data_IF_574156905736
#
_entry.id   IF_574156905736
#
_cell.length_a   1.000
_cell.length_b   1.000
_cell.length_c   1.000
_cell.angle_alpha   90.00
_cell.angle_beta   90.00
_cell.angle_gamma   90.00
#
_symmetry.space_group_name_H-M   'P 1'
#
loop_
_entity.id
_entity.type
_entity.pdbx_description
1 polymer ?
#
# COMPACT_ATOMS: atom_id res chain seq x y z
N UNK A 1 15.64 4.04 -3.96
CA UNK A 1 15.12 4.90 -5.29
C UNK A 1 15.72 6.41 -4.75
N UNK A 2 16.77 6.72 -5.74
CA UNK A 2 17.37 7.73 -5.54
C UNK A 2 16.46 9.35 -4.98
N UNK A 3 17.07 10.06 -4.26
CA UNK A 3 16.18 11.08 -3.85
C UNK A 3 15.68 12.50 -4.66
N UNK A 4 15.99 12.40 -5.97
CA UNK A 4 15.38 13.15 -7.08
C UNK A 4 14.29 12.05 -7.34
N UNK A 5 14.10 11.11 -7.49
CA UNK A 5 12.86 10.00 -8.02
C UNK A 5 11.78 10.18 -6.73
N UNK A 6 12.10 10.45 -5.71
CA UNK A 6 11.20 10.86 -4.54
C UNK A 6 10.84 12.18 -4.86
N UNK A 7 11.69 13.27 -4.68
CA UNK A 7 11.12 14.44 -5.09
C UNK A 7 10.13 14.63 -6.37
N UNK A 8 10.50 14.12 -7.54
CA UNK A 8 9.38 14.45 -8.41
C UNK A 8 8.31 13.52 -8.18
N UNK A 9 8.09 12.55 -7.83
CA UNK A 9 6.99 11.89 -7.39
C UNK A 9 5.93 12.61 -5.93
N UNK A 10 7.14 12.88 -5.42
CA UNK A 10 6.12 13.84 -3.99
C UNK A 10 5.75 15.42 -4.80
N UNK A 11 6.42 16.02 -5.73
CA UNK A 11 5.45 17.24 -6.44
C UNK A 11 4.47 16.96 -7.00
N UNK A 12 4.69 15.69 -8.12
CA UNK A 12 3.81 15.10 -8.90
C UNK A 12 2.18 14.97 -7.93
N UNK A 13 2.33 13.87 -6.76
CA UNK A 13 1.61 13.31 -5.78
C UNK A 13 0.81 15.12 -4.92
N UNK A 14 1.89 15.86 -4.68
CA UNK A 14 1.09 16.94 -3.84
C UNK A 14 0.62 18.10 -4.87
N UNK A 15 0.95 17.81 -5.92
CA UNK A 15 -0.07 19.05 -7.28
C UNK A 15 -1.36 17.78 -7.49
N UNK A 16 -1.21 16.89 -7.44
CA UNK A 16 -2.85 15.78 -8.09
C UNK A 16 -3.67 15.83 -6.64
N UNK A 17 -2.76 15.81 -5.21
CA UNK A 17 -3.65 15.99 -4.08
C UNK A 17 -4.05 17.89 -4.08
N UNK A 18 -3.87 18.91 -4.74
CA UNK A 18 -3.64 20.03 -4.10
C UNK A 18 -5.12 20.97 -4.62
N UNK A 19 -5.83 21.26 -3.91
CA UNK A 19 -6.92 22.36 -4.98
C UNK A 19 -6.91 22.46 -5.82
N UNK A 20 -5.59 23.00 -6.96
CA UNK A 20 -5.81 23.43 -8.06
C UNK A 20 -5.71 21.66 -8.89
N UNK A 21 -4.99 20.91 -8.46
CA UNK A 21 -4.97 19.40 -9.52
C UNK A 21 -6.35 19.01 -9.15
N UNK A 22 -7.08 18.96 -8.23
CA UNK A 22 -8.55 18.30 -8.33
C UNK A 22 -9.68 19.22 -8.81
N UNK A 23 -9.05 20.45 -8.98
CA UNK A 23 -10.09 21.39 -9.89
C UNK A 23 -9.98 21.11 -11.26
N UNK A 24 -8.45 21.04 -11.69
CA UNK A 24 -8.03 20.46 -13.13
C UNK A 24 -9.06 19.11 -13.39
N UNK A 25 -8.83 18.13 -12.82
CA UNK A 25 -9.34 16.75 -12.80
C UNK A 25 -11.07 17.06 -12.97
N UNK A 26 -11.23 17.46 -11.78
CA UNK A 26 -12.82 17.29 -12.17
C UNK A 26 -13.20 18.61 -12.82
N UNK A 27 -12.50 19.27 -13.72
CA UNK A 27 -12.99 20.68 -14.75
C UNK A 27 -12.93 19.48 -16.20
N UNK A 28 -11.94 18.87 -16.27
CA UNK A 28 -11.59 17.81 -17.46
C UNK A 28 -12.37 16.86 -17.26
N UNK A 29 -13.44 16.10 -16.70
CA UNK A 29 -14.04 15.49 -16.39
C UNK A 29 -15.51 15.76 -16.51
N UNK A 30 -15.63 16.94 -15.84
CA UNK A 30 -16.93 17.76 -16.53
C UNK A 30 -17.07 18.03 -17.29
N UNK A 31 -15.67 18.34 -18.41
CA UNK A 31 -15.70 18.73 -19.81
C UNK A 31 -16.02 17.32 -20.86
N UNK A 32 -15.51 16.39 -20.54
CA UNK A 32 -15.97 15.17 -21.09
C UNK A 32 -17.08 14.73 -21.03
N UNK A 33 -17.21 14.66 -19.72
CA UNK A 33 -19.25 14.58 -19.92
C UNK A 33 -20.15 15.86 -21.20
N UNK A 34 -19.57 16.82 -20.72
CA UNK A 34 -20.57 17.81 -21.02
C UNK A 34 -20.24 17.47 -22.90
N UNK A 35 -19.06 17.17 -23.22
CA UNK A 35 -19.00 17.63 -24.74
C UNK A 35 -19.91 15.97 -25.23
N UNK A 36 -20.04 15.00 -24.10
CA UNK A 36 -20.40 14.05 -24.80
C UNK A 36 -22.15 14.35 -24.50
N UNK A 37 -22.72 14.71 -23.99
CA UNK A 37 -24.08 15.23 -23.92
C UNK A 37 -24.67 16.38 -25.24
N UNK A 38 -23.40 17.52 -25.60
CA UNK A 38 -23.72 18.19 -26.42
C UNK A 38 -23.84 17.27 -27.70
N UNK A 39 -22.77 16.24 -27.99
CA UNK A 39 -22.81 15.50 -29.01
C UNK A 39 -23.37 14.78 -29.41
N UNK A 40 -24.03 14.09 -27.94
CA UNK A 40 -25.11 13.38 -28.25
C UNK A 40 -26.41 14.16 -28.81
N UNK A 41 -26.42 15.04 -28.34
CA UNK A 41 -27.83 16.08 -28.37
C UNK A 41 -27.67 16.73 -30.03
N UNK A 42 -26.82 16.98 -30.66
CA UNK A 42 -26.45 17.36 -32.31
C UNK A 42 -26.46 16.42 -32.91
N UNK A 43 -25.84 15.57 -33.21
CA UNK A 43 -25.12 14.46 -33.17
C UNK A 43 -26.05 13.02 -33.62
N UNK A 44 -27.14 12.78 -32.54
CA UNK A 44 -27.88 11.66 -31.96
C UNK A 44 -27.29 10.16 -32.05
N UNK A 45 -28.36 9.24 -32.41
CA UNK A 45 -28.01 7.95 -32.27
C UNK A 45 -26.76 7.60 -32.69
N UNK A 46 -26.10 7.69 -34.40
CA UNK A 46 -25.15 7.67 -34.82
C UNK A 46 -23.80 7.81 -34.06
N UNK A 47 -23.92 9.17 -33.40
CA UNK A 47 -22.28 9.31 -32.63
C UNK A 47 -22.31 8.74 -31.20
N UNK A 48 -23.73 8.01 -30.41
CA UNK A 48 -23.55 7.18 -29.42
C UNK A 48 -23.44 6.02 -29.80
N UNK A 49 -23.72 5.86 -30.73
CA UNK A 49 -22.77 4.49 -31.60
C UNK A 49 -21.17 4.09 -31.69
N UNK A 50 -20.94 5.56 -31.99
CA UNK A 50 -19.13 5.74 -32.67
C UNK A 50 -19.15 5.95 -31.15
N UNK A 51 -19.63 6.69 -30.17
CA UNK A 51 -18.72 6.87 -28.68
C UNK A 51 -18.61 5.58 -28.12
N UNK A 52 -19.73 4.81 -28.11
CA UNK A 52 -19.72 3.08 -28.05
C UNK A 52 -18.68 2.30 -28.03
N UNK A 53 -18.47 2.18 -29.77
CA UNK A 53 -17.79 1.59 -30.35
C UNK A 53 -15.84 2.06 -29.63
N UNK A 54 -15.53 3.14 -29.82
CA UNK A 54 -14.63 4.03 -28.64
C UNK A 54 -13.93 3.35 -27.46
N UNK A 55 -15.23 2.99 -26.80
CA UNK A 55 -15.07 2.85 -25.58
C UNK A 55 -15.05 1.06 -25.46
N UNK A 56 -15.45 0.20 -26.43
CA UNK A 56 -14.83 -1.07 -26.39
C UNK A 56 -13.82 -1.01 -26.49
N UNK A 57 -13.01 -0.57 -28.16
CA UNK A 57 -12.10 -0.11 -28.42
C UNK A 57 -10.77 -0.04 -27.44
N UNK A 58 -11.32 0.98 -26.89
CA UNK A 58 -10.60 1.61 -25.50
C UNK A 58 -10.08 0.44 -24.54
N UNK A 59 -11.43 -0.48 -24.24
CA UNK A 59 -11.40 -1.50 -23.42
C UNK A 59 -10.39 -2.24 -24.01
N UNK A 60 -10.12 -3.00 -24.88
CA UNK A 60 -9.99 -4.03 -25.50
C UNK A 60 -8.13 -3.64 -25.67
N UNK A 61 -7.31 -2.12 -25.76
CA UNK A 61 -6.59 -1.69 -25.64
C UNK A 61 -5.91 -1.80 -24.17
N UNK A 62 -6.47 -2.59 -23.30
CA UNK A 62 -5.35 -2.35 -21.88
C UNK A 62 -5.30 -4.00 -21.52
N UNK A 63 -5.78 -5.07 -22.45
CA UNK A 63 -4.97 -6.48 -22.21
C UNK A 63 -4.24 -6.63 -23.42
N UNK A 64 -4.34 -5.92 -24.24
CA UNK A 64 -3.16 -5.97 -25.59
C UNK A 64 -2.15 -5.27 -24.86
N UNK A 65 -1.84 -3.93 -23.96
CA UNK A 65 -1.00 -3.26 -23.56
C UNK A 65 -0.58 -4.28 -22.55
N UNK A 66 -1.46 -4.74 -21.76
CA UNK A 66 -0.77 -5.94 -20.86
C UNK A 66 0.10 -6.69 -21.32
N UNK A 67 -0.41 -7.52 -22.29
CA UNK A 67 0.17 -8.61 -23.32
C UNK A 67 1.59 -8.26 -23.51
N UNK A 68 1.91 -6.74 -24.29
CA UNK A 68 3.06 -6.83 -24.33
C UNK A 68 4.07 -6.29 -23.54
N UNK A 69 3.32 -5.47 -22.57
CA UNK A 69 4.69 -5.45 -21.30
C UNK A 69 4.79 -6.12 -20.45
N UNK A 70 3.73 -7.71 -20.56
CA UNK A 70 4.45 -9.07 -19.71
C UNK A 70 5.39 -9.07 -20.39
N UNK A 71 5.77 -9.01 -21.74
CA UNK A 71 6.45 -9.86 -23.04
C UNK A 71 7.58 -9.61 -22.61
N UNK A 72 7.62 -7.66 -22.81
CA UNK A 72 8.81 -7.04 -22.53
C UNK A 72 9.88 -7.50 -20.89
N UNK A 73 8.67 -7.70 -20.02
CA UNK A 73 9.02 -7.82 -18.92
C UNK A 73 10.33 -9.34 -18.69
N UNK A 74 9.97 -10.34 -19.23
CA UNK A 74 10.44 -11.77 -19.39
C UNK A 74 11.85 -11.37 -19.33
N UNK A 75 11.55 -10.74 -20.44
CA UNK A 75 13.41 -9.72 -21.08
C UNK A 75 13.80 -8.68 -20.01
N UNK A 76 13.68 -8.84 -19.01
CA UNK A 76 13.88 -7.81 -18.40
C UNK A 76 15.00 -8.43 -16.88
N UNK A 77 16.29 -7.94 -16.86
CA UNK A 77 16.84 -8.31 -15.23
C UNK A 77 15.94 -8.43 -14.16
N UNK A 78 16.04 -9.07 -13.23
CA UNK A 78 15.13 -9.94 -12.05
C UNK A 78 15.13 -8.38 -11.28
N UNK A 79 16.17 -7.63 -11.08
CA UNK A 79 16.04 -6.59 -10.07
C UNK A 79 15.18 -5.76 -10.33
N UNK A 80 15.37 -5.55 -11.66
CA UNK A 80 14.44 -4.26 -12.12
C UNK A 80 12.35 -4.58 -12.29
N UNK A 81 12.55 -6.36 -12.34
CA UNK A 81 11.40 -7.00 -12.75
C UNK A 81 10.15 -6.38 -11.45
N UNK A 82 10.74 -6.32 -10.27
CA UNK A 82 9.54 -6.17 -9.44
C UNK A 82 9.31 -4.84 -9.52
N UNK A 83 10.03 -3.74 -9.53
CA UNK A 83 9.44 -2.42 -9.68
C UNK A 83 8.48 -2.10 -10.98
N UNK A 84 9.28 -2.47 -12.19
CA UNK A 84 8.60 -2.68 -13.35
C UNK A 84 6.61 -3.10 -13.46
N UNK A 85 6.93 -4.18 -12.83
CA UNK A 85 5.87 -4.81 -12.97
C UNK A 85 4.46 -3.98 -11.48
N UNK A 86 5.38 -3.24 -10.78
CA UNK A 86 4.39 -2.11 -10.26
C UNK A 86 3.37 -1.26 -11.16
N UNK A 87 4.28 -0.75 -12.13
CA UNK A 87 4.19 0.61 -13.06
C UNK A 87 3.65 0.03 -13.77
N UNK A 88 3.61 -1.40 -14.25
CA UNK A 88 2.97 -2.42 -15.33
C UNK A 88 1.52 -2.53 -14.96
N UNK A 89 0.81 -2.46 -13.66
CA UNK A 89 -0.40 -2.58 -13.14
C UNK A 89 -1.20 -1.46 -13.98
N UNK A 90 -0.84 -0.36 -14.05
CA UNK A 90 -0.89 1.18 -14.42
C UNK A 90 -0.92 1.67 -15.80
N UNK A 91 -0.43 1.27 -16.40
CA UNK A 91 -0.05 1.36 -17.85
C UNK A 91 -1.25 1.37 -18.73
N UNK A 92 -1.46 -0.01 -18.49
CA UNK A 92 -3.45 -0.51 -19.37
C UNK A 92 -4.12 0.64 -18.74
N UNK A 93 -4.64 1.11 -17.97
CA UNK A 93 -5.37 1.93 -17.57
C UNK A 93 -5.63 3.18 -18.48
N UNK A 94 -4.18 3.66 -18.94
CA UNK A 94 -3.38 5.26 -19.26
C UNK A 94 -3.68 5.02 -20.70
N UNK A 95 -3.15 3.43 -20.90
CA UNK A 95 -3.34 3.37 -22.58
C UNK A 95 -5.15 3.15 -23.08
N UNK A 96 -5.23 2.40 -22.26
CA UNK A 96 -7.35 2.57 -22.27
C UNK A 96 -7.66 3.61 -22.54
N UNK A 97 -7.40 4.75 -21.78
CA UNK A 97 -7.94 6.01 -21.22
C UNK A 97 -7.50 6.60 -22.83
N UNK A 98 -6.58 6.92 -22.67
CA UNK A 98 -5.72 7.46 -24.14
C UNK A 98 -6.03 7.31 -26.03
N UNK A 99 -6.49 5.79 -25.72
CA UNK A 99 -6.95 5.01 -27.35
C UNK A 99 -8.42 5.45 -27.32
N UNK A 100 -9.21 5.58 -26.09
CA UNK A 100 -10.75 6.07 -26.33
C UNK A 100 -10.54 7.49 -26.54
N UNK A 101 -10.00 8.43 -25.65
CA UNK A 101 -9.79 9.87 -25.64
C UNK A 101 -9.10 10.30 -27.83
N UNK A 102 -8.74 9.22 -28.23
CA UNK A 102 -8.29 9.63 -29.43
C UNK A 102 -9.46 9.15 -30.43
N UNK A 103 -9.91 8.31 -30.58
CA UNK A 103 -11.02 7.81 -31.01
C UNK A 103 -12.06 8.70 -31.06
N UNK A 104 -12.45 8.83 -29.67
CA UNK A 104 -13.31 9.80 -29.56
C UNK A 104 -13.65 11.13 -30.01
N UNK A 105 -11.71 11.89 -29.99
CA UNK A 105 -12.04 13.04 -30.67
C UNK A 105 -11.85 13.07 -31.90
N UNK A 106 -11.13 11.98 -32.78
CA UNK A 106 -11.06 12.02 -34.28
C UNK A 106 -12.83 12.11 -34.19
N UNK A 107 -13.74 11.22 -33.99
CA UNK A 107 -14.93 10.86 -34.13
C UNK A 107 -15.98 12.69 -33.61
N UNK A 108 -15.66 12.65 -32.90
CA UNK A 108 -15.92 14.25 -32.37
C UNK A 108 -15.80 15.40 -33.60
N UNK A 109 -14.61 15.71 -33.88
CA UNK A 109 -14.42 15.99 -35.10
C UNK A 109 -14.95 16.02 -36.89
N UNK A 110 -14.45 14.87 -36.90
CA UNK A 110 -16.05 14.05 -38.23
C UNK A 110 -17.07 14.47 -38.01
N UNK A 111 -17.64 14.39 -37.14
CA UNK A 111 -19.26 14.75 -37.21
C UNK A 111 -19.42 15.91 -37.02
N UNK A 112 -18.54 16.90 -36.18
CA UNK A 112 -18.54 18.66 -36.45
C UNK A 112 -18.80 18.70 -37.56
N UNK A 113 -17.67 19.02 -38.28
CA UNK A 113 -17.06 18.84 -40.01
C UNK A 113 -18.46 18.54 -40.99
N UNK A 114 -19.58 17.30 -40.69
CA UNK A 114 -20.01 17.05 -41.16
C UNK A 114 -21.31 17.83 -40.76
N UNK A 115 -21.66 17.72 -39.49
CA UNK A 115 -22.64 18.87 -39.32
C UNK A 115 -23.01 20.19 -39.82
N UNK A 116 -21.63 21.18 -39.91
CA UNK A 116 -21.23 22.14 -40.04
C UNK A 116 -21.41 22.05 -41.68
N UNK A 117 -21.14 21.51 -42.25
CA UNK A 117 -21.30 20.94 -43.77
C UNK A 117 -23.32 20.70 -44.06
N UNK A 118 -23.81 20.26 -43.74
CA UNK A 118 -25.57 20.15 -43.34
C UNK A 118 -26.20 21.01 -42.58
N UNK A 119 -25.47 22.22 -41.79
CA UNK A 119 -25.81 23.33 -41.43
C UNK A 119 -27.31 23.98 -42.07
N UNK A 120 -27.49 24.15 -43.29
CA UNK A 120 -28.45 24.40 -44.18
C UNK A 120 -29.56 24.22 -43.99
N UNK A 121 -29.49 22.66 -43.83
CA UNK A 121 -30.70 21.55 -44.12
C UNK A 121 -31.36 21.39 -42.67
N UNK A 122 -30.84 21.81 -41.45
CA UNK A 122 -31.18 21.32 -40.06
C UNK A 122 -32.10 22.61 -39.74
N UNK A 123 -32.23 23.94 -40.46
CA UNK A 123 -32.79 24.79 -40.04
C UNK A 123 -34.52 24.59 -40.10
N UNK A 124 -34.87 23.74 -40.63
CA UNK A 124 -36.42 23.20 -40.93
C UNK A 124 -36.77 22.27 -39.80
N UNK A 125 -36.10 21.94 -39.05
CA UNK A 125 -36.65 20.18 -38.20
C UNK A 125 -37.85 20.81 -36.99
N UNK A 126 -38.44 20.94 -37.29
CA UNK A 126 -39.02 21.10 -36.16
C UNK A 126 -39.46 20.47 -34.59
N UNK A 127 -39.93 21.08 -33.44
CA UNK A 127 -40.11 20.69 -31.87
C UNK A 127 -40.35 19.56 -31.48
N UNK A 128 -41.39 18.86 -32.50
CA UNK A 128 -41.23 17.48 -31.80
C UNK A 128 -40.35 16.44 -31.65
N UNK A 129 -38.96 16.69 -31.87
CA UNK A 129 -37.60 15.47 -32.07
C UNK A 129 -36.90 16.16 -30.86
N UNK A 130 -37.07 16.84 -30.20
CA UNK A 130 -36.15 17.63 -29.30
C UNK A 130 -36.05 16.54 -27.47
N UNK A 131 -36.97 15.29 -27.41
CA UNK A 131 -36.88 14.57 -26.21
C UNK A 131 -35.89 13.54 -26.91
N UNK A 132 -36.12 13.32 -27.98
CA UNK A 132 -35.33 12.41 -28.85
C UNK A 132 -33.69 12.50 -28.59
N UNK A 133 -33.59 13.97 -29.27
CA UNK A 133 -32.23 14.35 -29.01
C UNK A 133 -31.62 14.28 -27.79
N UNK A 134 -32.21 14.63 -26.75
CA UNK A 134 -31.70 14.86 -25.51
C UNK A 134 -31.67 13.29 -24.77
N UNK A 135 -32.54 12.09 -25.08
CA UNK A 135 -31.99 11.31 -24.96
C UNK A 135 -30.79 10.33 -25.39
N UNK A 136 -30.97 10.86 -26.45
CA UNK A 136 -29.34 10.68 -27.18
C UNK A 136 -27.97 11.50 -26.40
N UNK A 137 -28.22 12.77 -25.90
CA UNK A 137 -27.39 14.01 -25.29
C UNK A 137 -27.13 12.98 -23.78
N UNK A 138 -28.22 12.56 -23.03
CA UNK A 138 -27.75 11.89 -21.97
C UNK A 138 -27.37 10.44 -22.34
N UNK A 139 -27.67 9.39 -22.90
CA UNK A 139 -27.22 8.42 -23.25
C UNK A 139 -25.49 8.16 -23.72
N UNK A 140 -25.59 9.45 -24.47
CA UNK A 140 -24.15 9.72 -24.91
C UNK A 140 -23.30 10.23 -23.77
N UNK A 141 -24.00 11.12 -22.65
CA UNK A 141 -23.31 11.43 -21.69
C UNK A 141 -22.73 10.14 -20.30
N UNK A 142 -23.77 9.50 -20.06
CA UNK A 142 -23.77 8.34 -19.25
C UNK A 142 -22.75 7.41 -19.68
N UNK A 143 -22.51 7.11 -21.05
CA UNK A 143 -21.20 6.73 -21.80
C UNK A 143 -19.69 7.11 -21.16
N UNK A 144 -19.91 8.69 -21.40
CA UNK A 144 -18.91 9.38 -20.61
C UNK A 144 -18.66 9.46 -19.29
N UNK A 145 -19.25 9.07 -18.29
CA UNK A 145 -19.14 8.75 -16.65
C UNK A 145 -18.18 7.90 -16.63
N UNK A 146 -17.89 6.82 -17.01
CA UNK A 146 -17.31 5.75 -17.08
C UNK A 146 -15.38 6.25 -17.50
N UNK A 147 -14.77 6.75 -18.47
CA UNK A 147 -13.93 7.00 -18.55
C UNK A 147 -13.60 8.41 -17.68
N UNK A 148 -14.89 9.08 -17.25
CA UNK A 148 -14.07 10.48 -16.53
C UNK A 148 -13.66 10.10 -15.30
N UNK A 149 -14.86 9.02 -14.49
CA UNK A 149 -14.39 8.76 -13.43
C UNK A 149 -13.40 7.44 -13.51
N UNK A 150 -13.07 6.92 -14.46
CA UNK A 150 -11.85 5.96 -14.56
C UNK A 150 -10.53 6.83 -14.81
N UNK A 151 -10.36 7.76 -15.04
CA UNK A 151 -9.31 8.70 -15.23
C UNK A 151 -9.28 10.02 -14.19
N UNK A 152 -10.23 10.14 -13.08
CA UNK A 152 -10.47 10.95 -12.06
C UNK A 152 -9.71 10.04 -11.04
N UNK A 153 -10.41 8.98 -10.64
CA UNK A 153 -10.07 7.84 -9.98
C UNK A 153 -8.25 7.13 -9.75
N UNK A 154 -7.92 7.25 -11.16
CA UNK A 154 -6.47 6.59 -11.91
C UNK A 154 -5.06 8.06 -10.92
N UNK A 155 -6.32 8.84 -10.90
CA UNK A 155 -5.19 10.21 -10.45
C UNK A 155 -5.12 10.45 -9.29
N UNK A 156 -5.89 10.44 -8.57
CA UNK A 156 -6.21 10.74 -7.03
C UNK A 156 -5.18 9.97 -6.12
N UNK A 157 -4.82 10.19 -5.22
CA UNK A 157 -4.25 9.56 -4.35
C UNK A 157 -4.66 9.46 -2.98
N UNK A 158 -5.91 10.26 -2.40
CA UNK A 158 -6.68 9.86 -1.18
C UNK A 158 -7.06 8.89 -1.10
N UNK A 159 -7.20 7.82 -0.31
CA UNK A 159 -8.12 6.43 -0.13
C UNK A 159 -9.10 6.50 -0.15
N UNK A 160 -9.91 8.24 -0.06
CA UNK A 160 -11.57 8.56 0.49
C UNK A 160 -12.34 8.43 -1.18
N UNK A 161 -11.80 7.94 -1.93
CA UNK A 161 -12.06 7.86 -2.93
C UNK A 161 -12.12 5.93 -3.66
N UNK A 162 -11.57 5.34 -2.56
CA UNK A 162 -11.89 3.76 -3.32
C UNK A 162 -13.25 3.15 -3.36
N UNK A 163 -14.24 4.05 -3.85
CA UNK A 163 -15.63 3.61 -3.92
C UNK A 163 -15.84 2.31 -4.96
N UNK A 164 -17.08 1.84 -4.46
CA UNK A 164 -17.34 0.67 -5.09
C UNK A 164 -17.56 1.24 -6.88
N UNK A 165 -17.77 2.42 -7.62
CA UNK A 165 -18.27 2.59 -8.80
C UNK A 165 -17.12 2.90 -8.86
N UNK A 166 -16.06 3.68 -8.62
CA UNK A 166 -14.40 4.22 -9.07
C UNK A 166 -13.94 2.72 -9.53
N UNK A 167 -13.79 1.55 -8.17
CA UNK A 167 -13.17 -0.08 -8.58
C UNK A 167 -13.91 -0.54 -9.82
N UNK A 168 -15.16 -0.08 -10.19
CA UNK A 168 -15.88 -0.65 -11.33
C UNK A 168 -15.74 0.17 -12.40
N UNK A 169 -15.66 1.37 -12.21
CA UNK A 169 -15.14 2.28 -13.75
C UNK A 169 -13.39 2.03 -14.17
N UNK A 170 -12.64 1.71 -13.57
CA UNK A 170 -11.40 1.59 -13.67
C UNK A 170 -10.96 -0.37 -14.61
N UNK A 171 -12.03 -1.04 -13.59
CA UNK A 171 -12.03 -2.40 -13.79
C UNK A 171 -12.56 -2.52 -15.33
N UNK A 172 -13.56 -1.76 -15.12
CA UNK A 172 -14.45 -2.09 -16.72
C UNK A 172 -13.84 -1.36 -18.09
N UNK A 173 -13.26 0.00 -17.51
CA UNK A 173 -12.15 0.42 -18.82
C UNK A 173 -11.25 -0.47 -18.79
N UNK A 174 -10.86 -1.30 -17.97
CA UNK A 174 -9.50 -2.19 -18.09
C UNK A 174 -9.80 -4.11 -18.78
N UNK A 175 -10.96 -3.81 -18.93
CA UNK A 175 -11.74 -5.74 -18.87
C UNK A 175 -11.17 -5.89 -17.55
N UNK A 176 -11.29 -5.47 -16.14
CA UNK A 176 -10.92 -6.30 -14.93
C UNK A 176 -9.26 -6.52 -14.87
N UNK A 177 -8.46 -6.25 -15.97
CA UNK A 177 -7.18 -6.65 -15.88
C UNK A 177 -6.14 -5.46 -14.98
N UNK A 178 -6.70 -4.42 -14.20
CA UNK A 178 -5.67 -3.23 -13.56
C UNK A 178 -6.75 -3.09 -11.84
N UNK A 179 -5.43 -2.84 -11.22
CA UNK A 179 -6.37 -2.26 -10.21
C UNK A 179 -6.09 -0.54 -10.05
N UNK A 180 -6.88 -0.04 -8.59
CA UNK A 180 -7.22 1.09 -8.93
C UNK A 180 -5.57 1.73 -8.24
N UNK A 181 -5.10 2.89 -9.20
CA UNK A 181 -3.63 3.35 -8.64
C UNK A 181 -3.37 4.30 -7.19
N UNK A 182 -5.23 4.62 -7.04
CA UNK A 182 -5.05 5.74 -5.68
C UNK A 182 -4.63 4.75 -4.67
N UNK A 183 -4.77 3.15 -4.48
CA UNK A 183 -4.44 2.37 -3.73
C UNK A 183 -2.68 2.41 -3.40
N UNK A 184 -1.76 2.00 -4.69
CA UNK A 184 -0.76 2.21 -4.59
C UNK A 184 -0.17 4.06 -4.45
N UNK A 185 -1.07 4.58 -5.01
CA UNK A 185 0.01 6.13 -4.74
C UNK A 185 0.40 6.36 -3.48
N UNK A 186 -1.46 6.14 -2.35
CA UNK A 186 -1.40 6.35 -1.03
C UNK A 186 -0.36 5.89 -0.36
N UNK A 187 0.20 4.61 -0.56
CA UNK A 187 1.07 3.59 -0.11
C UNK A 187 2.31 4.05 -0.41
N UNK A 188 2.69 4.45 -1.56
CA UNK A 188 3.95 5.41 -1.98
C UNK A 188 4.12 6.32 -1.20
N UNK A 189 2.96 7.07 -1.32
CA UNK A 189 3.34 8.63 -0.29
C UNK A 189 3.44 8.29 1.50
N UNK A 190 2.58 7.16 1.74
CA UNK A 190 2.92 6.99 3.54
C UNK A 190 4.26 5.96 3.59
N UNK A 191 5.31 5.50 2.51
CA UNK A 191 6.39 4.89 2.66
C UNK A 191 6.97 6.09 2.39
N UNK A 192 7.15 7.08 1.59
CA UNK A 192 7.81 8.51 1.75
C UNK A 192 7.84 8.99 2.68
N UNK A 193 6.86 8.72 3.68
CA UNK A 193 6.00 9.73 5.14
C UNK A 193 7.12 8.66 6.01
N UNK A 194 7.34 7.40 5.66
CA UNK A 194 8.43 6.54 6.57
C UNK A 194 9.68 6.79 6.62
N UNK A 195 9.88 6.61 5.33
CA UNK A 195 10.93 7.26 4.49
C UNK A 195 11.08 7.92 4.97
N UNK A 196 11.16 9.53 5.06
CA UNK A 196 11.70 10.88 5.23
C UNK A 196 12.14 10.81 6.97
N UNK A 197 10.81 9.87 8.10
CA UNK A 197 10.94 9.99 9.28
C UNK A 197 12.37 9.68 9.56
N UNK A 198 12.25 8.16 8.98
CA UNK A 198 13.49 7.53 9.60
C UNK A 198 14.75 8.12 9.20
N UNK A 199 14.95 8.90 8.21
CA UNK A 199 15.94 9.63 7.88
C UNK A 199 16.09 11.47 8.62
N UNK A 200 15.06 11.42 9.32
CA UNK A 200 14.88 12.77 10.32
C UNK A 200 16.50 12.59 10.90
N UNK A 201 17.45 13.73 11.64
CA UNK A 201 18.58 13.56 11.59
C UNK A 201 18.38 13.13 12.88
N UNK A 202 16.97 13.92 13.89
CA UNK A 202 16.74 14.69 15.16
C UNK A 202 16.53 12.38 15.68
N UNK A 203 15.20 12.05 14.90
CA UNK A 203 14.71 10.86 14.80
C UNK A 203 15.93 9.45 14.71
N UNK A 204 16.94 9.61 14.12
CA UNK A 204 17.65 8.33 13.52
C UNK A 204 18.78 8.95 14.74
N UNK A 205 19.40 10.10 15.69
CA UNK A 205 20.14 9.58 16.21
C UNK A 205 19.12 9.50 17.71
N UNK A 206 17.95 9.74 18.04
CA UNK A 206 17.24 8.87 19.11
C UNK A 206 17.48 7.58 18.71
N UNK A 207 17.52 7.01 17.35
CA UNK A 207 17.03 5.34 17.28
C UNK A 207 18.30 5.29 17.35
N UNK A 208 19.47 5.70 17.53
CA UNK A 208 21.00 5.09 17.58
C UNK A 208 21.59 5.13 19.07
N UNK A 209 20.57 5.26 19.91
CA UNK A 209 20.61 5.84 21.58
C UNK A 209 19.91 4.77 21.59
N UNK A 210 20.59 4.09 23.09
CA UNK A 210 19.59 3.12 24.15
C UNK A 210 18.65 3.90 24.68
N UNK A 211 17.52 3.26 24.24
CA UNK A 211 16.25 3.54 24.48
C UNK A 211 15.84 3.92 26.40
N UNK A 212 16.83 3.53 27.08
CA UNK A 212 16.67 3.79 28.46
C UNK A 212 17.42 5.38 28.85
N UNK A 213 18.06 5.35 27.79
CA UNK A 213 19.01 6.88 27.89
C UNK A 213 18.03 8.10 27.11
N UNK A 214 17.39 7.52 26.45
CA UNK A 214 16.43 8.82 25.46
C UNK A 214 16.02 9.70 26.74
N UNK A 215 15.21 11.01 26.22
CA UNK A 215 14.78 11.94 26.90
C UNK A 215 13.17 11.61 27.10
N UNK A 216 11.98 12.02 27.73
CA UNK A 216 11.15 12.00 27.61
C UNK A 216 10.41 12.54 26.63
N UNK A 217 11.32 13.93 25.85
CA UNK A 217 10.79 14.81 24.60
C UNK A 217 10.82 13.44 23.85
N UNK A 218 12.09 12.82 23.42
CA UNK A 218 12.60 11.90 22.25
C UNK A 218 11.90 10.55 22.51
N UNK A 219 11.63 9.97 23.45
CA UNK A 219 10.61 8.81 23.73
C UNK A 219 9.14 9.38 23.36
N UNK A 220 8.70 10.42 23.34
CA UNK A 220 7.03 10.80 23.01
C UNK A 220 7.64 10.90 21.24
N UNK A 221 8.84 11.90 21.06
CA UNK A 221 8.58 11.74 19.48
C UNK A 221 8.82 10.58 18.82
N UNK A 222 9.50 9.71 19.18
CA UNK A 222 9.57 8.33 18.57
C UNK A 222 7.99 7.58 18.32
N UNK A 223 7.46 7.67 19.56
CA UNK A 223 6.25 6.95 19.79
C UNK A 223 5.14 8.12 18.71
N UNK A 224 4.75 8.82 18.49
CA UNK A 224 4.00 10.08 17.59
C UNK A 224 5.12 9.74 16.22
N UNK A 225 5.95 10.35 15.99
CA UNK A 225 6.48 10.22 14.43
C UNK A 225 6.72 9.12 13.83
N UNK A 226 7.10 7.96 14.60
CA UNK A 226 7.61 6.36 14.05
C UNK A 226 6.50 5.34 14.61
N UNK A 227 6.39 5.16 15.80
CA UNK A 227 5.52 4.25 16.15
C UNK A 227 3.94 4.02 15.85
N UNK A 228 3.40 5.08 15.90
CA UNK A 228 2.06 5.47 15.73
C UNK A 228 1.98 5.40 13.91
N UNK A 229 2.29 6.02 13.16
CA UNK A 229 2.20 5.86 11.94
C UNK A 229 2.66 4.38 11.40
N UNK A 230 3.65 4.10 11.78
CA UNK A 230 3.97 2.76 10.97
C UNK A 230 2.83 1.14 11.56
N UNK A 231 2.30 1.53 12.81
CA UNK A 231 1.49 0.81 13.28
C UNK A 231 -0.32 0.94 12.35
N UNK A 232 -0.05 2.49 12.07
CA UNK A 232 -1.53 2.80 11.13
C UNK A 232 -1.43 2.16 9.82
N UNK A 233 -0.39 2.17 9.41
CA UNK A 233 0.38 1.50 8.13
C UNK A 233 0.40 -0.22 7.74
N UNK A 234 0.76 -0.49 9.17
CA UNK A 234 0.89 -2.55 9.08
C UNK A 234 -1.23 -2.35 9.53
N UNK A 235 -1.58 -1.89 10.28
CA UNK A 235 -3.43 -1.82 10.23
C UNK A 235 -3.89 -2.16 9.05
N UNK A 236 -4.08 -1.68 8.42
CA UNK A 236 -4.50 -1.48 6.98
C UNK A 236 -4.33 -2.40 5.60
N UNK A 237 -5.17 -3.70 5.50
CA UNK A 237 -5.69 -5.13 5.27
C UNK A 237 -4.75 -4.65 3.97
N UNK A 238 -4.86 -3.58 3.09
CA UNK A 238 -4.70 -3.28 1.97
C UNK A 238 -3.26 -2.93 1.43
N UNK A 239 -2.95 -2.86 2.46
CA UNK A 239 -0.88 -2.44 2.84
C UNK A 239 -0.16 -3.14 3.45
N UNK A 240 -1.11 -3.58 3.87
CA UNK A 240 -0.21 -4.48 5.30
C UNK A 240 1.42 -5.42 4.70
N UNK A 241 0.90 -6.15 3.55
CA UNK A 241 1.95 -7.63 3.15
C UNK A 241 3.21 -6.58 2.15
N UNK A 242 2.35 -5.48 1.62
CA UNK A 242 3.89 -4.74 0.97
C UNK A 242 4.65 -3.57 1.82
N UNK A 243 3.93 -3.12 3.07
CA UNK A 243 4.66 -2.46 3.59
C UNK A 243 5.11 -3.36 4.79
N UNK A 244 5.08 -4.17 5.23
CA UNK A 244 6.52 -5.58 5.87
C UNK A 244 7.57 -5.98 4.87
N UNK A 245 7.32 -5.85 3.61
CA UNK A 245 8.10 -6.24 2.47
C UNK A 245 9.30 -4.91 2.23
N UNK A 246 8.87 -3.80 2.45
CA UNK A 246 9.60 -2.15 2.19
C UNK A 246 10.06 -2.05 3.40
N UNK A 247 9.51 -2.54 4.83
CA UNK A 247 10.55 -2.08 5.83
C UNK A 247 11.44 -3.27 6.04
N UNK A 248 11.39 -4.51 5.60
CA UNK A 248 12.80 -5.47 5.50
C UNK A 248 13.84 -4.86 4.72
N UNK A 249 13.24 -4.06 3.57
CA UNK A 249 14.09 -3.48 2.65
C UNK A 249 14.90 -1.48 3.18
N UNK A 250 14.07 -1.69 3.96
CA UNK A 250 14.45 -0.17 4.77
C UNK A 250 15.76 0.35 5.34
N UNK A 251 16.74 0.96 5.59
CA UNK A 251 17.89 1.01 6.19
C UNK A 251 17.18 2.32 7.14
N UNK A 252 17.86 1.68 8.06
CA UNK A 252 17.38 2.46 9.70
C UNK A 252 19.13 3.33 9.99
N UNK A 253 20.00 2.44 9.80
CA UNK A 253 20.85 2.99 10.83
C UNK A 253 22.17 2.92 9.58
N UNK A 254 23.66 3.25 9.96
CA UNK A 254 24.72 3.63 9.10
C UNK A 254 24.47 2.58 8.01
N UNK A 255 23.58 2.25 6.98
CA UNK A 255 24.17 1.19 6.02
C UNK A 255 23.39 -0.24 6.36
N UNK A 256 22.38 -0.49 7.42
CA UNK A 256 21.83 -1.69 7.99
C UNK A 256 20.72 -1.72 8.25
N UNK A 257 19.67 -2.82 6.79
CA UNK A 257 18.37 -2.97 6.41
C UNK A 257 17.65 -3.44 8.08
N UNK A 258 16.42 -3.68 8.55
CA UNK A 258 15.91 -4.20 9.28
C UNK A 258 16.26 -5.45 9.15
N UNK A 259 16.01 -5.81 8.15
CA UNK A 259 16.24 -7.45 7.93
C UNK A 259 17.83 -7.87 8.36
N UNK A 260 18.75 -6.77 8.71
CA UNK A 260 20.11 -7.30 8.88
C UNK A 260 20.19 -7.07 10.33
N UNK A 261 19.57 -5.77 10.78
CA UNK A 261 19.20 -5.94 12.19
C UNK A 261 18.91 -6.42 13.69
N UNK A 262 17.90 -7.50 12.57
CA UNK A 262 17.41 -9.03 13.02
C UNK A 262 18.21 -9.60 13.08
N UNK A 263 19.13 -9.72 11.81
CA UNK A 263 20.04 -11.13 11.80
C UNK A 263 21.42 -10.56 12.74
N UNK A 264 21.71 -9.64 12.82
CA UNK A 264 22.65 -8.90 14.17
C UNK A 264 22.82 -9.99 15.46
N UNK A 265 21.38 -10.59 15.93
CA UNK A 265 20.97 -10.63 16.95
C UNK A 265 21.18 -12.06 16.89
N UNK A 266 20.90 -13.04 15.65
CA UNK A 266 21.18 -14.16 15.53
C UNK A 266 22.29 -14.77 16.18
N UNK A 267 23.94 -14.43 16.19
CA UNK A 267 24.49 -14.81 17.01
C UNK A 267 24.31 -15.03 18.71
N UNK A 268 23.60 -13.61 19.36
CA UNK A 268 23.41 -14.04 20.53
C UNK A 268 22.35 -15.06 21.11
N UNK A 269 21.42 -15.02 20.17
CA UNK A 269 20.42 -16.31 20.00
C UNK A 269 20.84 -17.68 20.52
N UNK A 270 21.80 -17.85 19.79
CA UNK A 270 22.76 -19.13 19.56
C UNK A 270 23.45 -19.39 20.75
N UNK A 271 24.19 -17.99 21.15
CA UNK A 271 24.85 -18.24 22.57
C UNK A 271 23.72 -18.57 23.35
N UNK A 272 23.02 -17.94 23.86
CA UNK A 272 22.05 -18.30 24.50
C UNK A 272 21.26 -19.89 24.56
N UNK A 273 21.09 -19.99 23.35
CA UNK A 273 21.09 -21.56 23.22
C UNK A 273 22.21 -22.64 23.99
N UNK A 274 22.89 -22.49 23.56
CA UNK A 274 24.37 -22.85 23.57
C UNK A 274 24.37 -22.72 25.81
N UNK A 275 23.88 -22.02 26.50
CA UNK A 275 24.40 -21.76 27.77
C UNK A 275 23.34 -22.17 28.15
N UNK A 276 21.84 -22.65 27.62
CA UNK A 276 20.91 -23.23 28.18
C UNK A 276 20.85 -25.02 27.82
N UNK A 277 21.76 -25.01 27.15
CA UNK A 277 22.52 -26.62 26.86
C UNK A 277 23.18 -27.12 28.08
N UNK A 278 24.26 -26.05 28.27
CA UNK A 278 25.03 -26.06 29.44
C UNK A 278 24.53 -25.93 30.84
N UNK A 279 23.42 -25.59 30.96
CA UNK A 279 22.71 -25.28 32.35
C UNK A 279 21.57 -25.96 32.44
N UNK A 280 20.97 -25.87 31.59
CA UNK A 280 19.23 -26.94 31.55
C UNK A 280 19.74 -28.16 31.11
N UNK A 281 19.38 -29.13 32.03
CA UNK A 281 19.62 -30.41 31.94
C UNK A 281 18.03 -30.86 30.82
N UNK A 282 16.90 -30.77 31.14
CA UNK A 282 15.71 -30.91 30.56
C UNK A 282 16.04 -30.49 28.82
N UNK A 283 16.64 -29.37 28.82
CA UNK A 283 16.84 -28.90 27.24
C UNK A 283 17.85 -29.70 26.50
N UNK A 284 18.82 -30.08 27.22
CA UNK A 284 19.74 -30.71 26.86
C UNK A 284 19.51 -32.52 26.68
N UNK A 285 18.20 -32.70 27.19
CA UNK A 285 17.84 -34.15 26.59
C UNK A 285 16.60 -33.66 25.63
N UNK A 286 16.22 -32.81 25.50
CA UNK A 286 15.03 -32.48 24.27
C UNK A 286 16.03 -32.26 23.11
N UNK A 287 17.08 -31.86 23.24
CA UNK A 287 18.33 -31.85 22.32
C UNK A 287 18.81 -32.78 21.82
N UNK A 288 19.36 -33.50 22.78
CA UNK A 288 19.67 -35.15 22.38
C UNK A 288 18.59 -35.88 21.62
N UNK A 289 17.30 -36.10 22.51
CA UNK A 289 16.42 -37.09 21.44
C UNK A 289 15.28 -36.06 20.52
N UNK A 290 16.52 -34.85 19.95
CA UNK A 290 15.47 -33.92 18.68
C UNK A 290 14.24 -33.75 18.95
N UNK A 291 13.77 -33.61 20.00
CA UNK A 291 12.21 -32.92 20.04
C UNK A 291 12.17 -31.88 20.42
N UNK A 292 11.71 -31.23 19.05
CA UNK A 292 11.29 -29.95 18.72
C UNK A 292 10.25 -28.77 19.62
N UNK A 293 9.11 -30.07 19.79
CA UNK A 293 8.32 -29.55 21.02
C UNK A 293 8.29 -29.43 22.42
N UNK A 294 9.32 -29.98 23.17
CA UNK A 294 10.23 -29.84 23.86
C UNK A 294 11.26 -28.45 24.23
N UNK A 295 12.19 -28.61 23.04
CA UNK A 295 12.96 -27.35 23.39
C UNK A 295 12.16 -26.26 23.18
N UNK A 296 10.98 -26.08 22.50
CA UNK A 296 10.16 -24.82 22.27
C UNK A 296 9.57 -24.66 23.60
N UNK A 297 8.92 -25.36 24.21
CA UNK A 297 8.38 -25.26 25.46
C UNK A 297 9.33 -25.24 26.57
N UNK A 298 10.30 -25.29 26.83
CA UNK A 298 11.47 -25.06 27.76
C UNK A 298 12.37 -23.78 27.36
N UNK A 299 12.22 -23.05 26.27
CA UNK A 299 12.47 -21.87 25.88
C UNK A 299 11.60 -21.10 26.52
N UNK A 300 10.46 -21.03 26.32
CA UNK A 300 9.62 -20.36 26.18
C UNK A 300 9.46 -19.89 27.48
N UNK A 301 9.07 -21.17 28.53
CA UNK A 301 9.25 -21.06 29.98
C UNK A 301 10.55 -20.08 30.40
N UNK A 302 12.07 -20.34 29.93
CA UNK A 302 12.94 -19.75 30.39
C UNK A 302 12.83 -18.37 30.45
N UNK A 303 12.21 -17.88 28.72
CA UNK A 303 12.29 -16.65 28.24
C UNK A 303 11.13 -15.63 29.50
N UNK A 304 10.44 -16.82 29.04
CA UNK A 304 9.55 -15.30 29.90
C UNK A 304 9.98 -15.37 31.60
N UNK A 305 10.74 -16.74 32.10
CA UNK A 305 11.22 -16.51 33.84
C UNK A 305 11.92 -15.22 34.07
N UNK A 306 13.02 -15.48 32.97
CA UNK A 306 13.90 -13.91 32.47
C UNK A 306 13.15 -12.45 32.48
N UNK A 307 12.17 -12.84 31.61
CA UNK A 307 11.28 -11.44 31.61
C UNK A 307 10.51 -10.86 32.44
N UNK A 308 10.13 -11.94 33.54
CA UNK A 308 9.52 -11.58 34.73
C UNK A 308 10.65 -11.16 35.70
N UNK A 309 12.08 -11.62 35.54
CA UNK A 309 13.08 -11.23 36.82
C UNK A 309 13.16 -9.90 35.92
N UNK A 310 14.00 -9.27 35.01
CA UNK A 310 14.45 -8.52 34.65
C UNK A 310 13.18 -7.02 34.64
N UNK A 311 11.73 -7.54 34.36
CA UNK A 311 10.21 -6.43 34.85
C UNK A 311 10.50 -6.19 36.70
N UNK A 312 10.95 -7.24 37.33
CA UNK A 312 10.65 -6.67 38.69
C UNK A 312 12.43 -5.91 39.38
N UNK A 313 13.16 -6.17 38.69
CA UNK A 313 14.07 -5.51 38.41
C UNK A 313 14.61 -4.15 38.06
N UNK A 314 13.20 -3.82 37.32
CA UNK A 314 13.53 -2.58 36.16
C UNK A 314 13.94 -2.27 35.19
N UNK A 315 15.02 -3.27 35.19
CA UNK A 315 16.27 -2.83 34.30
C UNK A 315 15.57 -2.95 33.02
N UNK A 316 14.74 -3.42 32.80
CA UNK A 316 14.02 -2.81 31.33
C UNK A 316 12.61 -2.74 30.55
N UNK A 317 12.07 -1.84 31.93
CA UNK A 317 10.53 -1.94 32.13
C UNK A 317 10.21 -0.73 31.08
N UNK A 318 11.05 0.38 30.85
CA UNK A 318 10.79 1.44 29.36
C UNK A 318 10.93 0.74 28.06
N UNK A 319 11.94 0.08 27.73
CA UNK A 319 11.71 -1.15 26.57
C UNK A 319 10.54 -1.95 26.10
N UNK A 320 10.10 -2.45 27.43
CA UNK A 320 9.52 -3.68 27.29
C UNK A 320 7.77 -3.10 27.32
N UNK A 321 7.33 -1.98 27.39
CA UNK A 321 6.79 -0.81 27.82
C UNK A 321 6.60 0.12 26.31
N UNK A 322 7.79 0.26 25.66
CA UNK A 322 7.39 0.85 24.41
C UNK A 322 6.93 -0.68 23.29
N UNK A 323 7.69 -1.80 23.80
CA UNK A 323 7.14 -3.15 22.67
C UNK A 323 6.04 -3.09 22.77
N UNK A 324 5.31 -3.26 24.37
CA UNK A 324 3.89 -3.28 24.61
C UNK A 324 3.18 -2.47 23.81
N UNK A 325 3.23 -1.07 24.21
CA UNK A 325 2.79 -0.16 23.48
C UNK A 325 2.88 -0.24 22.15
N UNK A 326 3.51 -0.17 21.55
CA UNK A 326 3.68 -0.61 20.04
C UNK A 326 2.83 -1.77 19.33
N UNK A 327 3.19 -2.85 19.91
CA UNK A 327 1.95 -3.64 19.64
C UNK A 327 0.68 -3.93 19.75
N UNK A 328 0.29 -2.76 20.88
CA UNK A 328 -1.09 -3.05 21.50
C UNK A 328 -1.44 -1.93 20.59
N UNK A 329 -0.77 -1.02 19.79
CA UNK A 329 -1.31 0.21 18.63
C UNK A 329 -2.12 -0.99 17.30
N UNK A 330 -1.55 -2.43 17.34
CA UNK A 330 -1.54 -3.31 16.06
C UNK A 330 -3.30 -3.88 16.19
N UNK A 331 -3.94 -4.25 15.57
CA UNK A 331 -4.81 -5.10 15.46
C UNK A 331 -4.61 -6.39 15.39
N UNK A 332 -5.60 -7.52 15.75
CA UNK A 332 -5.38 -8.74 15.77
C UNK A 332 -4.20 -9.42 14.42
N UNK A 333 -4.72 -9.20 13.20
CA UNK A 333 -4.23 -9.66 12.33
C UNK A 333 -2.83 -9.01 12.55
N UNK A 334 -3.02 -7.48 11.80
CA UNK A 334 -1.58 -7.20 12.12
C UNK A 334 -0.32 -7.18 12.86
N UNK A 335 -0.61 -7.55 13.97
CA UNK A 335 -0.35 -8.65 15.16
C UNK A 335 0.33 -9.53 14.65
N UNK A 336 -0.62 -10.67 13.92
CA UNK A 336 -0.57 -11.94 13.61
C UNK A 336 1.45 -11.76 12.66
N UNK A 337 0.94 -10.90 11.67
CA UNK A 337 1.46 -10.63 10.02
C UNK A 337 2.96 -10.64 10.96
N UNK A 338 3.03 -9.31 11.38
CA UNK A 338 4.33 -8.83 12.14
C UNK A 338 4.71 -9.83 12.67
N UNK A 339 4.57 -10.42 13.79
CA UNK A 339 4.80 -11.65 14.55
C UNK A 339 5.90 -12.91 13.43
N UNK A 340 4.80 -13.33 12.57
CA UNK A 340 5.13 -14.22 11.42
C UNK A 340 6.06 -13.62 10.56
N UNK A 341 5.98 -12.10 10.43
CA UNK A 341 7.15 -11.70 9.41
C UNK A 341 8.62 -12.17 10.19
N UNK A 342 8.91 -11.43 11.43
CA UNK A 342 9.59 -11.64 12.46
C UNK A 342 10.64 -12.40 12.90
N UNK A 343 9.22 -13.72 13.47
CA UNK A 343 9.56 -15.18 13.62
C UNK A 343 10.44 -15.66 12.25
N UNK A 344 9.60 -15.73 11.28
CA UNK A 344 10.11 -16.30 10.04
C UNK A 344 11.81 -15.81 9.57
N UNK A 345 11.71 -14.36 9.83
CA UNK A 345 12.95 -13.97 9.06
C UNK A 345 14.16 -14.31 10.45
N UNK A 346 14.27 -14.48 11.69
CA UNK A 346 14.91 -15.09 12.82
C UNK A 346 15.04 -16.88 12.27
N UNK A 347 13.85 -17.28 11.93
CA UNK A 347 13.99 -18.90 11.79
C UNK A 347 15.03 -19.66 10.47
N UNK A 348 14.83 -18.81 9.56
CA UNK A 348 15.98 -18.77 8.36
C UNK A 348 17.02 -18.74 8.43
N UNK A 349 17.61 -17.60 9.74
CA UNK A 349 19.02 -17.51 10.16
C UNK A 349 19.36 -18.17 11.20
N UNK A 350 18.55 -18.56 11.94
CA UNK A 350 19.07 -20.19 12.93
C UNK A 350 18.85 -21.20 12.18
N UNK A 351 18.59 -21.29 10.83
CA UNK A 351 18.12 -22.67 10.07
C UNK A 351 17.33 -23.31 10.56
N UNK A 352 16.32 -23.33 10.98
CA UNK A 352 14.97 -23.61 11.93
C UNK A 352 13.55 -23.77 10.68
N UNK A 353 13.02 -24.46 11.15
CA UNK A 353 11.50 -24.63 10.23
C UNK A 353 11.02 -23.80 10.15
N UNK A 354 9.89 -23.14 9.65
CA UNK A 354 9.35 -22.11 9.50
C UNK A 354 8.07 -22.15 10.77
N UNK A 355 7.93 -21.24 11.80
CA UNK A 355 7.20 -21.16 12.89
C UNK A 355 7.53 -21.36 14.15
N UNK A 356 8.68 -21.91 14.22
CA UNK A 356 9.38 -22.20 15.41
C UNK A 356 9.78 -20.86 16.55
N UNK A 357 10.53 -19.68 16.05
CA UNK A 357 10.76 -18.36 16.84
C UNK A 357 9.43 -17.65 16.71
N UNK A 358 8.43 -18.09 15.76
CA UNK A 358 6.97 -17.03 15.41
C UNK A 358 6.33 -17.63 16.98
N UNK A 359 6.03 -18.61 17.15
CA UNK A 359 5.39 -19.24 18.20
C UNK A 359 5.81 -18.44 19.87
N UNK A 360 7.07 -18.19 20.01
CA UNK A 360 7.72 -18.34 21.25
C UNK A 360 7.47 -16.58 20.88
N UNK A 361 7.85 -15.80 19.70
CA UNK A 361 7.66 -14.39 19.68
C UNK A 361 6.15 -14.05 20.44
N UNK A 362 5.12 -14.83 20.00
CA UNK A 362 3.92 -15.05 20.34
C UNK A 362 3.51 -15.16 21.81
N UNK A 363 4.11 -16.04 22.11
CA UNK A 363 4.25 -16.39 23.76
C UNK A 363 4.60 -15.26 24.22
N UNK A 364 5.67 -14.88 24.02
CA UNK A 364 6.41 -14.09 24.71
C UNK A 364 6.08 -12.63 24.92
N UNK A 365 5.52 -11.88 23.60
CA UNK A 365 4.26 -10.99 23.74
C UNK A 365 2.81 -10.87 24.52
N UNK A 366 2.22 -12.33 24.77
CA UNK A 366 1.09 -12.57 25.17
C UNK A 366 1.39 -12.27 26.87
N UNK A 367 2.64 -13.32 27.24
CA UNK A 367 3.01 -12.68 28.48
C UNK A 367 3.45 -11.56 29.14
N UNK A 368 4.36 -10.46 28.22
CA UNK A 368 4.62 -9.09 28.25
C UNK A 368 3.26 -8.23 28.88
N UNK A 369 2.28 -8.59 27.43
CA UNK A 369 1.37 -7.71 27.75
C UNK A 369 0.30 -7.85 29.21
N UNK A 370 0.89 -9.17 29.43
CA UNK A 370 -0.56 -9.86 30.91
C UNK A 370 0.58 -8.86 31.87
N UNK A 371 2.15 -9.05 31.96
CA UNK A 371 2.64 -8.64 32.75
C UNK A 371 2.59 -7.29 33.10
N UNK A 372 2.77 -6.43 32.19
CA UNK A 372 2.77 -4.74 31.87
C UNK A 372 1.14 -4.76 32.33
N UNK A 373 0.11 -4.78 32.45
CA UNK A 373 -1.25 -4.85 32.35
C UNK A 373 -1.31 -5.02 34.18
N UNK A 374 -0.92 -6.11 34.57
CA UNK A 374 -0.94 -6.35 36.26
C UNK A 374 -0.10 -5.72 37.09
N UNK A 375 0.65 -4.88 36.65
CA UNK A 375 1.85 -3.17 37.00
C UNK A 375 0.80 -2.37 37.61
N UNK A 376 0.46 -2.19 36.32
CA UNK A 376 -0.58 -0.63 35.82
C UNK A 376 -1.83 -0.46 37.15
N UNK A 377 -2.13 -2.18 37.44
CA UNK A 377 -3.24 -2.38 38.52
C UNK A 377 -2.76 -2.22 39.59
N UNK A 378 -2.21 -2.32 39.98
CA UNK A 378 -1.40 -2.13 41.22
C UNK A 378 -1.04 -0.84 41.49
N UNK A 379 -0.51 -0.15 40.88
CA UNK A 379 0.15 1.49 40.62
C UNK A 379 -1.30 2.50 40.93
N UNK A 380 -2.50 1.56 40.34
CA UNK A 380 -4.03 2.39 41.12
C UNK A 380 -4.99 2.09 41.93
N UNK A 381 -3.95 1.25 42.81
CA UNK A 381 -4.76 1.04 43.80
C UNK A 381 -3.78 1.04 44.85
#
# INVERSE_FOLDING_TARGET
>A
MNEQGTKILDQIINFLNGGAGIGILASASLWIILTGIIGGFFYRWKFLITVGISLIIGMAAAPISASILQTFLKNVDKDYQEAVERILHFAPIYFSLAVFFALYSISFIIFTIICLAKFKVLRNARKSKIWKRVLYGVGTGSLMVLPAVALSASLQTKNKQNDGFSRFSIGFMTFFQSENPSIFLSQLKNISKLSKLVTDPKITEALNKDYSKLTKEEKEQIQEDVVKPLANLLNDPDSRKESLEILAKTKITEGKTVSELTSSYSPEIKKAEEELIKNNAEYKKAVESNNEQAKKEILIKEVNKQLDNQLKNGDLSSELKLVSDSVGLLNDDAKKDVIAWIGTSVDKQLGKDSGFSKDILDSVLAHLNQSVQSTENKENN
#
